data_IF_566455407759
#
_entry.id   IF_566455407759
#
_cell.length_a   1.000
_cell.length_b   1.000
_cell.length_c   1.000
_cell.angle_alpha   90.00
_cell.angle_beta   90.00
_cell.angle_gamma   90.00
#
_symmetry.space_group_name_H-M   'P 1'
#
loop_
_entity.id
_entity.type
_entity.pdbx_description
1 polymer ?
#
# COMPACT_ATOMS: atom_id res chain seq x y z
N UNK A 1 -12.02 -5.93 -9.54
CA UNK A 1 -11.57 -6.96 -9.48
C UNK A 1 -11.94 -7.59 -11.04
N UNK A 2 -13.25 -7.67 -10.73
CA UNK A 2 -13.96 -8.31 -11.97
C UNK A 2 -13.65 -7.92 -13.48
N UNK A 3 -13.34 -6.83 -13.51
CA UNK A 3 -12.57 -6.56 -15.37
C UNK A 3 -11.40 -7.14 -15.19
N UNK A 4 -10.76 -7.61 -14.56
CA UNK A 4 -9.49 -8.13 -14.76
C UNK A 4 -9.68 -10.39 -14.21
N UNK A 5 -10.55 -10.27 -13.79
CA UNK A 5 -11.04 -11.97 -13.75
C UNK A 5 -10.64 -12.42 -11.99
N UNK A 6 -10.84 -11.38 -11.53
CA UNK A 6 -10.15 -11.46 -9.78
C UNK A 6 -9.25 -11.85 -9.82
N UNK A 7 -7.86 -11.20 -10.99
CA UNK A 7 -6.18 -11.85 -11.12
C UNK A 7 -5.22 -10.26 -10.13
N UNK A 8 -4.41 -10.41 -9.58
CA UNK A 8 -3.30 -9.77 -9.23
C UNK A 8 -1.79 -10.43 -10.22
N UNK A 9 -1.35 -9.21 -10.74
CA UNK A 9 -1.75 -7.87 -10.57
C UNK A 9 -2.54 -7.55 -11.14
N UNK A 10 -3.04 -5.64 -11.35
CA UNK A 10 -4.01 -4.90 -12.43
C UNK A 10 -3.28 -3.44 -11.28
N UNK A 11 -3.43 -2.60 -12.49
CA UNK A 11 -3.74 -1.09 -12.26
C UNK A 11 -5.08 -0.35 -12.35
N UNK A 12 -5.71 0.07 -11.92
CA UNK A 12 -6.81 1.64 -12.04
C UNK A 12 -5.92 2.85 -12.14
N UNK A 13 -6.37 3.47 -12.87
CA UNK A 13 -5.69 5.02 -13.51
C UNK A 13 -7.00 5.64 -13.40
N UNK A 14 -6.72 7.12 -12.74
CA UNK A 14 -7.58 8.25 -12.62
C UNK A 14 -7.29 9.38 -12.37
N UNK A 15 -7.77 10.37 -13.86
CA UNK A 15 -7.20 11.73 -14.11
C UNK A 15 -8.40 12.54 -13.86
N UNK A 16 -8.14 13.51 -12.77
CA UNK A 16 -8.82 14.57 -12.48
C UNK A 16 -8.76 15.45 -11.71
N UNK A 17 -9.94 16.39 -10.89
CA UNK A 17 -9.47 17.41 -10.11
C UNK A 17 -9.17 17.00 -8.48
N UNK A 18 -8.11 17.47 -8.00
CA UNK A 18 -7.80 17.65 -6.68
C UNK A 18 -7.92 18.47 -5.95
N UNK A 19 -8.75 18.76 -4.47
CA UNK A 19 -8.67 20.15 -3.77
C UNK A 19 -8.10 19.75 -2.84
N UNK A 20 -7.27 20.64 -2.34
CA UNK A 20 -6.88 21.17 -0.80
C UNK A 20 -7.37 22.45 -0.09
N UNK A 21 -7.71 22.28 0.16
CA UNK A 21 -8.24 23.55 1.68
C UNK A 21 -6.83 24.14 1.93
N UNK A 22 -5.73 24.54 1.23
CA UNK A 22 -4.74 25.30 1.64
C UNK A 22 -4.58 26.71 2.35
N UNK A 23 -4.04 26.63 3.62
CA UNK A 23 -4.35 27.79 4.26
C UNK A 23 -3.44 29.22 3.78
N UNK A 24 -2.82 29.09 3.03
CA UNK A 24 -1.54 30.31 2.18
C UNK A 24 -1.76 29.53 1.01
N UNK A 25 -2.24 29.59 -0.39
CA UNK A 25 -1.36 29.62 -1.66
C UNK A 25 -0.49 30.55 -1.82
N UNK A 26 0.53 29.66 -2.45
CA UNK A 26 2.17 31.15 -3.02
C UNK A 26 2.56 30.41 -3.82
N UNK A 27 3.26 30.83 -4.65
CA UNK A 27 4.03 30.40 -5.34
C UNK A 27 3.82 29.90 -6.29
N UNK A 28 2.49 30.45 -7.41
CA UNK A 28 2.22 30.18 -8.14
C UNK A 28 1.22 28.77 -8.69
N UNK A 29 1.68 28.03 -9.35
CA UNK A 29 1.07 26.58 -9.95
C UNK A 29 1.66 25.59 -8.84
N UNK A 30 2.45 26.07 -7.30
CA UNK A 30 3.30 24.47 -6.99
C UNK A 30 2.50 24.57 -6.19
N UNK A 31 1.73 25.56 -5.28
CA UNK A 31 0.88 25.53 -4.41
C UNK A 31 -0.56 26.34 -4.21
N UNK A 32 -1.49 25.62 -5.07
CA UNK A 32 -2.91 25.55 -5.22
C UNK A 32 -4.23 24.87 -4.57
N UNK A 33 -5.07 25.56 -4.54
CA UNK A 33 -5.94 24.86 -3.81
C UNK A 33 -7.24 23.77 -4.64
N UNK A 34 -6.88 23.91 -5.92
CA UNK A 34 -7.68 23.20 -7.42
C UNK A 34 -6.35 22.73 -8.18
N UNK A 35 -6.05 21.56 -8.64
CA UNK A 35 -5.05 21.02 -9.32
C UNK A 35 -5.61 19.99 -9.56
N UNK A 36 -5.14 19.58 -11.37
CA UNK A 36 -4.90 18.29 -11.92
C UNK A 36 -3.85 17.04 -11.51
N UNK A 37 -4.84 15.80 -11.07
CA UNK A 37 -3.92 14.94 -10.47
C UNK A 37 -4.18 13.97 -11.78
N UNK A 38 -3.21 12.99 -11.93
CA UNK A 38 -3.26 11.21 -12.27
C UNK A 38 -2.29 11.03 -11.17
N UNK A 39 -3.30 9.82 -10.95
CA UNK A 39 -2.60 8.64 -10.23
C UNK A 39 -2.91 7.63 -10.53
N UNK A 40 -2.16 6.51 -10.29
CA UNK A 40 -2.23 5.11 -10.50
C UNK A 40 -2.34 4.48 -9.48
N UNK A 41 -3.15 3.65 -9.24
CA UNK A 41 -2.77 2.60 -7.94
C UNK A 41 -2.39 1.32 -8.73
N UNK A 42 -1.51 0.78 -8.62
CA UNK A 42 -1.22 -0.46 -8.74
C UNK A 42 -1.10 -1.59 -7.59
N UNK A 43 -2.64 -2.76 -8.03
CA UNK A 43 -2.57 -3.45 -6.83
C UNK A 43 -1.07 -5.23 -7.13
N UNK A 44 -0.94 -5.11 -6.05
CA UNK A 44 0.02 -6.45 -6.47
C UNK A 44 -0.16 -7.34 -5.16
N UNK A 45 0.68 -8.64 -4.93
CA UNK A 45 0.38 -9.57 -4.37
C UNK A 45 1.20 -9.19 -2.88
N UNK A 46 1.19 -8.84 -1.97
CA UNK A 46 2.54 -7.98 -0.62
C UNK A 46 2.96 -9.30 -0.72
N UNK A 47 3.37 -10.24 -1.11
CA UNK A 47 4.39 -11.94 -0.76
C UNK A 47 4.90 -11.73 -1.92
N UNK A 48 4.67 -10.86 -2.95
CA UNK A 48 5.10 -11.04 -4.30
C UNK A 48 5.32 -9.75 -5.33
N UNK A 49 6.21 -9.04 -4.72
CA UNK A 49 6.04 -7.59 -5.40
C UNK A 49 7.35 -7.24 -6.53
N UNK A 50 7.60 -8.82 -7.07
CA UNK A 50 8.32 -8.10 -8.70
C UNK A 50 7.70 -8.36 -9.94
N UNK A 51 8.19 -7.63 -10.61
CA UNK A 51 7.96 -7.10 -11.72
C UNK A 51 7.98 -7.36 -13.14
N UNK A 52 7.57 -8.53 -14.03
CA UNK A 52 7.99 -8.65 -15.34
C UNK A 52 8.16 -8.18 -16.04
N UNK A 53 7.82 -6.52 -15.81
CA UNK A 53 8.89 -5.74 -16.80
C UNK A 53 9.73 -4.58 -16.12
N UNK A 54 10.46 -5.06 -15.09
CA UNK A 54 11.24 -4.23 -14.48
C UNK A 54 12.47 -4.86 -15.39
N UNK A 55 12.99 -6.38 -16.01
CA UNK A 55 13.85 -6.49 -16.50
C UNK A 55 13.83 -5.14 -17.59
N UNK A 56 12.92 -4.62 -18.12
CA UNK A 56 13.16 -3.66 -19.32
C UNK A 56 13.85 -2.05 -19.02
N UNK A 57 14.10 -1.79 -18.04
CA UNK A 57 14.26 -0.96 -17.02
C UNK A 57 15.51 -1.04 -15.95
N UNK A 58 15.63 -2.25 -15.64
CA UNK A 58 17.10 -2.66 -14.77
C UNK A 58 18.02 -1.84 -15.06
N UNK A 59 18.38 -1.55 -16.15
CA UNK A 59 19.95 -0.85 -16.10
C UNK A 59 19.54 0.83 -16.58
N UNK A 60 18.41 1.09 -16.30
CA UNK A 60 18.08 2.37 -16.53
C UNK A 60 18.64 3.58 -15.50
N UNK A 61 19.16 4.81 -15.50
CA UNK A 61 20.21 5.58 -14.66
C UNK A 61 19.26 6.21 -13.84
N UNK A 62 19.47 6.67 -12.50
CA UNK A 62 18.46 6.97 -11.81
C UNK A 62 19.47 7.59 -11.00
N UNK A 63 18.64 8.85 -10.36
CA UNK A 63 19.29 10.04 -9.39
C UNK A 63 18.82 10.13 -8.06
N UNK A 64 19.11 9.30 -7.19
CA UNK A 64 18.41 8.96 -5.69
C UNK A 64 19.26 9.31 -4.76
N UNK A 65 18.03 10.25 -4.20
CA UNK A 65 18.33 11.21 -2.67
C UNK A 65 17.84 9.49 -1.29
N UNK A 66 18.66 8.68 -1.41
CA UNK A 66 18.19 7.76 -0.11
C UNK A 66 18.01 8.37 1.35
N UNK A 67 17.22 7.80 2.32
CA UNK A 67 17.28 8.53 3.26
C UNK A 67 18.61 8.43 4.57
N UNK A 68 19.15 7.52 3.91
CA UNK A 68 20.71 7.14 4.66
C UNK A 68 21.24 8.38 4.40
N UNK A 69 21.20 8.43 2.78
CA UNK A 69 22.05 9.96 2.04
C UNK A 69 21.90 11.05 2.91
N UNK A 70 20.04 11.65 3.50
CA UNK A 70 19.52 12.65 3.96
C UNK A 70 19.91 12.80 5.27
N UNK A 71 20.20 11.37 6.00
CA UNK A 71 20.38 11.92 7.48
C UNK A 71 21.77 11.75 7.69
N UNK A 72 22.64 11.65 6.65
CA UNK A 72 24.65 11.48 6.57
C UNK A 72 24.85 12.95 6.07
N UNK A 73 24.17 13.85 5.58
CA UNK A 73 24.17 14.43 5.14
C UNK A 73 25.33 14.42 3.53
N UNK A 74 24.58 13.23 2.79
CA UNK A 74 25.37 13.00 1.79
C UNK A 74 25.06 13.52 0.54
N UNK A 75 25.09 13.92 -0.46
CA UNK A 75 24.87 13.96 -1.89
C UNK A 75 23.86 12.98 -2.46
N UNK A 76 22.86 13.07 -3.60
CA UNK A 76 22.04 12.07 -4.21
C UNK A 76 23.36 11.48 -5.09
N UNK A 77 23.49 9.97 -5.25
CA UNK A 77 23.95 9.20 -5.96
C UNK A 77 23.27 8.66 -7.06
N UNK A 78 24.33 8.41 -8.66
CA UNK A 78 23.63 8.07 -9.80
C UNK A 78 24.02 6.65 -9.71
N UNK A 79 23.13 5.38 -10.00
CA UNK A 79 23.13 3.87 -9.79
C UNK A 79 22.02 3.48 -10.89
N UNK A 80 21.72 2.61 -11.67
CA UNK A 80 20.75 1.78 -12.35
C UNK A 80 19.92 1.66 -11.11
N UNK A 81 18.63 1.32 -11.49
CA UNK A 81 17.10 1.08 -10.85
C UNK A 81 17.38 -0.08 -10.37
N UNK A 82 17.63 -1.14 -10.92
CA UNK A 82 18.27 -2.68 -10.95
C UNK A 82 19.30 -2.66 -9.53
N UNK A 83 20.59 -2.65 -9.60
CA UNK A 83 21.58 -2.18 -8.88
C UNK A 83 20.72 -1.47 -7.28
N UNK A 84 20.10 -0.52 -7.16
CA UNK A 84 19.17 -0.03 -5.98
C UNK A 84 18.26 -0.84 -5.53
N UNK A 85 17.30 -2.00 -6.35
CA UNK A 85 16.71 -3.19 -6.20
C UNK A 85 17.72 -4.02 -5.62
N UNK A 86 18.43 -4.65 -6.06
CA UNK A 86 19.38 -5.19 -5.49
C UNK A 86 20.00 -5.46 -4.24
N UNK A 87 20.54 -3.95 -3.92
CA UNK A 87 20.96 -3.27 -2.59
C UNK A 87 19.82 -2.78 -1.75
N UNK A 88 18.46 -3.32 -1.80
CA UNK A 88 17.17 -3.02 -1.10
C UNK A 88 17.28 -1.43 -1.02
N UNK A 89 18.16 -0.64 -1.56
CA UNK A 89 17.68 1.06 -1.33
C UNK A 89 16.40 1.24 -2.08
N UNK A 90 16.01 0.57 -3.07
CA UNK A 90 14.34 0.47 -3.46
C UNK A 90 13.68 -0.74 -3.11
N UNK A 91 12.61 -1.07 -2.36
CA UNK A 91 12.39 -1.58 -1.54
C UNK A 91 11.82 -3.67 -2.38
N UNK A 92 11.29 -2.76 -3.64
CA UNK A 92 11.00 -3.86 -4.60
C UNK A 92 11.03 -3.64 -5.89
N UNK A 93 10.81 -4.57 -7.18
CA UNK A 93 11.11 -4.54 -8.38
C UNK A 93 9.93 -3.45 -8.82
N UNK A 94 8.44 -3.77 -8.23
CA UNK A 94 7.58 -2.29 -9.06
C UNK A 94 7.93 -1.67 -8.49
N UNK A 95 7.54 -1.23 -7.78
CA UNK A 95 8.16 0.28 -6.98
C UNK A 95 9.20 0.73 -8.10
N UNK A 96 10.72 0.10 -8.05
CA UNK A 96 11.80 0.61 -9.06
C UNK A 96 10.91 0.45 -10.36
N UNK A 97 10.29 0.01 -10.83
CA UNK A 97 9.66 -0.15 -12.23
C UNK A 97 8.81 1.80 -12.76
N UNK A 98 7.88 1.43 -11.97
CA UNK A 98 7.14 2.86 -11.89
C UNK A 98 8.20 4.05 -11.57
N UNK A 99 8.99 4.01 -10.38
CA UNK A 99 10.01 5.31 -10.12
C UNK A 99 10.27 5.60 -11.32
N UNK A 100 10.91 4.29 -12.29
CA UNK A 100 12.02 4.59 -13.82
C UNK A 100 11.29 5.10 -15.19
N UNK A 101 9.72 4.50 -14.72
CA UNK A 101 8.95 4.89 -16.11
C UNK A 101 8.27 6.37 -15.46
N UNK A 102 8.30 6.62 -14.48
CA UNK A 102 8.10 7.83 -14.01
C UNK A 102 9.49 9.18 -14.39
N UNK A 103 10.57 8.83 -14.42
CA UNK A 103 11.65 9.33 -14.87
C UNK A 103 11.87 9.77 -16.53
N UNK A 104 11.37 8.56 -16.97
CA UNK A 104 11.41 8.65 -18.42
C UNK A 104 10.16 9.16 -19.11
N UNK A 105 9.04 9.36 -18.61
CA UNK A 105 8.15 10.10 -18.47
C UNK A 105 8.33 11.97 -18.35
N UNK A 106 8.60 12.36 -17.25
CA UNK A 106 9.25 13.60 -16.78
C UNK A 106 10.33 13.93 -18.10
N UNK A 107 11.39 13.33 -18.09
CA UNK A 107 12.54 13.98 -18.94
C UNK A 107 11.33 14.06 -20.43
N UNK A 108 10.57 12.77 -20.90
CA UNK A 108 10.24 13.11 -22.39
C UNK A 108 9.31 14.26 -22.14
N UNK A 109 8.83 14.54 -21.14
CA UNK A 109 7.84 15.89 -21.65
C UNK A 109 8.58 17.13 -20.81
N UNK A 110 10.21 16.82 -21.19
CA UNK A 110 10.73 18.22 -21.14
C UNK A 110 11.80 18.61 -20.25
N UNK A 111 11.02 17.64 -18.77
CA UNK A 111 12.17 17.94 -17.91
C UNK A 111 13.81 17.80 -17.74
N UNK A 112 14.31 18.51 -17.87
CA UNK A 112 16.20 18.44 -17.49
C UNK A 112 16.68 17.54 -16.78
N UNK A 113 17.24 16.44 -17.09
CA UNK A 113 17.34 15.26 -16.53
C UNK A 113 18.37 15.84 -15.58
N UNK A 114 19.09 16.87 -15.44
CA UNK A 114 19.75 17.10 -14.49
C UNK A 114 19.50 17.91 -13.41
N UNK A 115 18.51 18.28 -13.34
CA UNK A 115 17.52 18.76 -12.77
C UNK A 115 16.37 18.06 -11.87
N UNK A 116 16.60 17.08 -11.77
CA UNK A 116 15.37 15.88 -11.33
C UNK A 116 16.27 14.83 -10.50
N UNK A 117 15.95 14.25 -9.29
CA UNK A 117 16.39 13.20 -8.75
C UNK A 117 14.46 12.47 -8.02
N UNK A 118 15.14 11.50 -7.30
CA UNK A 118 14.16 10.86 -6.75
C UNK A 118 14.57 10.58 -5.23
N UNK A 119 13.77 11.34 -4.38
CA UNK A 119 13.67 11.61 -2.71
C UNK A 119 13.19 10.84 -2.00
N UNK A 120 13.86 10.17 -1.48
CA UNK A 120 12.78 8.83 -0.57
C UNK A 120 12.42 9.07 0.70
N UNK A 121 11.44 9.28 1.29
CA UNK A 121 11.06 10.00 2.48
C UNK A 121 11.76 9.35 3.58
N UNK A 122 12.37 9.72 4.77
CA UNK A 122 12.55 9.66 5.76
C UNK A 122 11.63 8.97 6.72
N UNK A 123 11.87 8.07 7.89
CA UNK A 123 11.00 7.40 8.19
C UNK A 123 9.86 8.24 9.31
N UNK A 124 10.47 9.07 9.81
CA UNK A 124 9.15 10.56 10.29
C UNK A 124 8.20 11.62 9.17
N UNK A 125 8.58 11.28 7.91
CA UNK A 125 7.57 11.77 6.79
C UNK A 125 6.79 10.39 6.07
N UNK A 126 7.77 9.59 6.12
CA UNK A 126 6.26 8.22 5.70
C UNK A 126 5.09 8.03 6.65
N UNK A 127 4.06 7.56 5.38
CA UNK A 127 2.72 7.84 6.04
C UNK A 127 2.78 6.69 7.02
N UNK A 128 2.41 6.37 8.49
CA UNK A 128 2.40 4.97 9.19
C UNK A 128 2.26 3.84 8.66
N UNK A 129 1.47 3.79 6.96
CA UNK A 129 1.33 2.86 6.25
C UNK A 129 2.49 2.51 5.23
N UNK A 130 2.93 3.20 4.67
CA UNK A 130 3.92 3.04 3.86
C UNK A 130 5.06 2.18 3.98
N UNK A 131 5.61 1.27 3.41
CA UNK A 131 6.50 0.30 2.95
C UNK A 131 7.68 1.29 2.72
N UNK A 132 7.77 1.82 1.50
CA UNK A 132 8.97 2.97 1.12
C UNK A 132 7.96 4.06 0.23
N UNK A 133 8.64 5.13 0.14
CA UNK A 133 8.26 6.24 -0.77
C UNK A 133 9.33 7.11 -1.59
N UNK A 134 8.65 7.14 -2.69
CA UNK A 134 10.49 8.31 -3.19
C UNK A 134 9.46 9.41 -4.37
N UNK A 135 9.72 10.23 -3.62
CA UNK A 135 9.27 11.62 -4.41
C UNK A 135 10.47 11.97 -5.79
N UNK A 136 9.84 12.24 -6.99
CA UNK A 136 10.38 12.47 -8.28
C UNK A 136 10.72 14.36 -7.69
N UNK A 137 11.66 14.66 -7.43
CA UNK A 137 11.79 15.79 -7.23
C UNK A 137 12.29 16.55 -8.63
N UNK A 138 11.72 18.14 -8.64
CA UNK A 138 12.75 18.97 -9.98
C UNK A 138 13.03 20.07 -9.19
N UNK A 139 14.17 20.58 -9.78
CA UNK A 139 14.81 21.63 -9.65
C UNK A 139 14.11 22.63 -10.24
N UNK A 140 13.93 23.83 -9.34
CA UNK A 140 13.48 24.96 -10.09
C UNK A 140 14.14 26.20 -9.13
N UNK A 141 13.13 27.21 -9.56
CA UNK A 141 13.89 28.68 -9.27
C UNK A 141 13.02 28.90 -8.14
N UNK A 142 12.58 27.70 -7.32
CA UNK A 142 11.55 27.89 -5.82
C UNK A 142 12.29 26.64 -5.05
N UNK A 143 14.07 26.44 -5.74
CA UNK A 143 14.48 24.75 -5.15
C UNK A 143 13.56 23.75 -6.05
N UNK A 144 14.49 22.40 -4.84
CA UNK A 144 13.56 20.88 -5.42
C UNK A 144 12.03 20.91 -4.57
N UNK A 145 11.06 20.46 -5.34
CA UNK A 145 9.70 20.62 -5.26
C UNK A 145 9.38 19.07 -5.77
N UNK A 146 8.42 18.58 -4.92
CA UNK A 146 7.95 17.16 -5.06
C UNK A 146 6.99 17.36 -6.46
N UNK A 147 7.23 16.68 -7.44
CA UNK A 147 6.30 16.49 -8.60
C UNK A 147 5.62 15.63 -8.87
N UNK A 148 6.09 14.10 -8.62
CA UNK A 148 5.42 12.72 -8.91
C UNK A 148 5.75 12.08 -7.19
N UNK A 149 4.83 12.02 -6.34
CA UNK A 149 4.95 10.77 -5.14
C UNK A 149 5.02 9.04 -5.79
N UNK A 150 5.84 8.38 -5.34
CA UNK A 150 5.95 7.00 -5.63
C UNK A 150 5.74 6.34 -4.50
N UNK A 151 5.07 6.18 -3.98
CA UNK A 151 4.64 5.28 -2.81
C UNK A 151 4.42 4.00 -2.71
N UNK A 152 4.91 2.74 -2.14
CA UNK A 152 4.24 1.60 -1.75
C UNK A 152 3.60 1.98 -0.45
N UNK A 153 2.51 1.91 -0.89
CA UNK A 153 1.43 2.07 -0.15
C UNK A 153 0.81 0.34 0.27
N UNK A 154 1.08 -0.28 1.57
CA UNK A 154 0.70 -1.42 2.13
C UNK A 154 -0.72 -1.51 1.86
N UNK A 155 -1.51 -2.60 2.75
CA UNK A 155 -3.13 -3.13 2.58
C UNK A 155 -3.57 -1.15 3.45
N UNK A 156 -3.43 -0.52 3.74
CA UNK A 156 -4.28 0.56 4.29
C UNK A 156 -5.16 1.16 4.15
N UNK A 157 -5.40 1.52 2.89
CA UNK A 157 -6.63 2.16 2.62
C UNK A 157 -7.69 0.95 2.31
N UNK A 158 -7.19 -0.09 1.38
CA UNK A 158 -8.22 -1.73 1.44
C UNK A 158 -8.90 -1.75 2.82
N UNK A 159 -7.97 -1.43 3.91
CA UNK A 159 -8.17 -2.61 5.06
C UNK A 159 -9.10 -1.27 5.76
N UNK A 160 -8.71 0.08 5.79
CA UNK A 160 -10.05 1.11 6.34
C UNK A 160 -11.37 0.82 5.93
N UNK A 161 -11.66 0.89 4.29
CA UNK A 161 -12.69 0.37 3.23
C UNK A 161 -12.67 -1.03 3.54
N UNK A 162 -12.36 -2.09 3.70
CA UNK A 162 -12.69 -3.46 3.91
C UNK A 162 -13.07 -4.03 5.01
N UNK A 163 -13.94 -3.35 5.68
CA UNK A 163 -14.26 -4.14 6.65
C UNK A 163 -15.24 -5.94 6.16
N UNK A 164 -15.58 -5.13 4.87
CA UNK A 164 -16.76 -6.56 4.11
C UNK A 164 -15.83 -6.77 2.55
N UNK A 165 -14.49 -6.53 2.38
CA UNK A 165 -14.09 -6.71 0.73
C UNK A 165 -13.02 -7.89 0.90
N UNK A 166 -13.23 -9.31 0.51
CA UNK A 166 -12.17 -10.51 0.94
C UNK A 166 -12.13 -10.88 -0.68
N UNK A 167 -11.08 -10.53 -0.89
CA UNK A 167 -9.97 -11.17 -2.20
C UNK A 167 -9.39 -12.31 -1.84
N UNK A 168 -9.91 -13.32 -2.76
CA UNK A 168 -9.68 -14.75 -2.52
C UNK A 168 -8.35 -14.80 -3.60
N UNK A 169 -7.02 -15.13 -3.65
CA UNK A 169 -6.03 -15.70 -4.63
C UNK A 169 -5.71 -17.56 -4.48
N UNK A 170 -6.01 -17.85 -5.42
CA UNK A 170 -5.89 -19.53 -5.80
C UNK A 170 -3.97 -20.01 -5.21
N UNK A 171 -4.38 -20.97 -4.42
CA UNK A 171 -3.07 -22.25 -3.97
C UNK A 171 -2.92 -22.56 -5.08
N UNK A 172 -1.11 -22.20 -5.38
CA UNK A 172 -0.32 -22.75 -6.44
C UNK A 172 -0.42 -24.48 -6.38
N UNK A 173 -0.34 -24.72 -5.13
CA UNK A 173 -0.27 -26.27 -4.33
C UNK A 173 -1.61 -26.04 -3.16
N UNK A 174 -2.76 -27.16 -2.98
CA UNK A 174 -3.31 -27.18 -2.24
C UNK A 174 -2.78 -27.48 -1.08
N UNK A 175 -3.32 -26.34 0.35
CA UNK A 175 -1.89 -26.55 1.58
C UNK A 175 -3.62 -26.91 2.78
N UNK A 176 -3.08 -28.46 3.43
CA UNK A 176 -3.61 -28.80 4.38
C UNK A 176 -3.78 -28.16 5.56
N UNK A 177 -4.47 -27.26 5.90
CA UNK A 177 -4.12 -26.65 7.53
C UNK A 177 -4.92 -27.04 8.51
N UNK A 178 -4.64 -27.63 9.49
CA UNK A 178 -5.46 -27.66 10.53
C UNK A 178 -5.91 -26.75 11.28
N UNK A 179 -7.12 -27.38 11.12
CA UNK A 179 -8.39 -26.18 11.78
C UNK A 179 -9.08 -26.58 13.28
N UNK A 180 -9.11 -25.45 14.38
CA UNK A 180 -9.48 -26.22 15.52
C UNK A 180 -10.68 -25.37 15.95
N UNK A 181 -11.87 -25.69 15.60
CA UNK A 181 -12.94 -24.88 15.95
C UNK A 181 -13.57 -25.31 17.38
N UNK A 182 -14.50 -24.69 17.68
CA UNK A 182 -15.22 -24.88 18.70
C UNK A 182 -16.84 -24.95 18.11
N UNK A 183 -17.36 -25.92 18.17
CA UNK A 183 -18.35 -26.95 17.88
C UNK A 183 -19.68 -26.46 18.95
N UNK A 184 -20.52 -25.48 18.99
CA UNK A 184 -21.50 -24.95 19.37
C UNK A 184 -22.89 -25.77 19.62
N UNK A 185 -23.62 -26.92 20.86
CA UNK A 185 -24.69 -27.33 20.16
C UNK A 185 -25.87 -26.07 20.52
N UNK A 186 -26.61 -25.78 19.95
CA UNK A 186 -27.22 -24.95 19.34
C UNK A 186 -28.74 -25.18 19.85
N UNK A 187 -28.93 -26.34 20.17
CA UNK A 187 -30.28 -26.85 20.96
C UNK A 187 -30.06 -26.91 22.42
N UNK A 188 -29.17 -27.24 22.80
CA UNK A 188 -28.35 -26.99 24.21
C UNK A 188 -29.03 -25.68 24.87
N UNK A 189 -28.28 -24.52 23.71
CA UNK A 189 -27.27 -23.10 23.78
C UNK A 189 -28.37 -22.32 24.01
N UNK A 190 -29.40 -22.62 23.08
CA UNK A 190 -30.70 -22.13 22.65
C UNK A 190 -31.42 -22.17 23.83
N UNK A 191 -32.28 -23.38 24.43
CA UNK A 191 -32.62 -23.98 26.06
C UNK A 191 -32.25 -23.27 27.10
N UNK A 192 -30.61 -23.23 27.43
CA UNK A 192 -30.00 -22.62 28.36
C UNK A 192 -30.38 -21.34 28.29
N UNK A 193 -29.49 -20.24 26.94
CA UNK A 193 -28.99 -18.64 27.12
C UNK A 193 -30.38 -18.26 26.23
N UNK A 194 -31.35 -18.93 25.75
CA UNK A 194 -32.30 -18.22 25.02
C UNK A 194 -31.55 -17.09 23.31
N UNK A 195 -32.12 -16.02 24.09
CA UNK A 195 -31.59 -14.74 23.19
C UNK A 195 -30.08 -15.01 22.61
N UNK A 196 -29.45 -14.67 24.21
CA UNK A 196 -27.83 -15.20 23.85
C UNK A 196 -27.08 -15.97 23.45
N UNK A 197 -27.83 -17.46 22.98
CA UNK A 197 -27.10 -18.28 22.06
C UNK A 197 -26.40 -17.90 21.25
N UNK A 198 -27.38 -16.96 20.28
CA UNK A 198 -26.63 -17.03 18.59
C UNK A 198 -25.71 -15.65 19.21
N UNK A 199 -25.41 -14.86 20.06
CA UNK A 199 -24.19 -14.25 20.19
C UNK A 199 -23.11 -15.18 20.91
N UNK A 200 -23.34 -15.56 21.71
CA UNK A 200 -22.17 -17.14 22.12
C UNK A 200 -21.91 -17.53 20.73
N UNK A 201 -22.50 -18.07 20.25
CA UNK A 201 -22.34 -18.52 19.01
C UNK A 201 -20.97 -17.67 18.28
N UNK A 202 -21.50 -16.43 17.90
CA UNK A 202 -20.88 -15.93 17.06
C UNK A 202 -19.28 -15.31 17.87
N UNK A 203 -19.37 -15.59 19.25
CA UNK A 203 -18.56 -14.94 19.80
C UNK A 203 -17.36 -16.44 19.92
N UNK A 204 -17.90 -17.44 20.29
CA UNK A 204 -17.19 -19.18 19.89
C UNK A 204 -16.58 -19.24 18.94
N UNK A 205 -17.10 -18.73 17.32
CA UNK A 205 -16.32 -18.55 16.40
C UNK A 205 -15.04 -17.94 16.04
N UNK A 206 -15.09 -16.56 16.41
CA UNK A 206 -14.16 -15.37 16.78
C UNK A 206 -12.65 -15.79 17.98
N UNK A 207 -13.05 -17.01 18.45
CA UNK A 207 -12.08 -17.43 19.22
C UNK A 207 -10.49 -17.71 18.45
N UNK A 208 -9.79 -16.83 19.38
CA UNK A 208 -7.91 -17.66 18.53
C UNK A 208 -7.97 -19.08 19.40
N UNK A 209 -6.68 -19.84 18.33
CA UNK A 209 -6.39 -21.01 18.76
C UNK A 209 -5.99 -20.99 19.92
N UNK A 210 -5.20 -20.35 20.94
CA UNK A 210 -4.89 -20.07 22.14
C UNK A 210 -5.94 -20.40 23.17
N UNK A 211 -7.53 -19.84 22.82
CA UNK A 211 -8.27 -19.60 23.39
C UNK A 211 -9.40 -20.60 23.32
N UNK A 212 -9.53 -21.61 22.38
CA UNK A 212 -9.35 -22.82 21.98
C UNK A 212 -9.42 -24.13 22.53
N UNK A 213 -7.83 -23.79 22.55
CA UNK A 213 -7.26 -24.78 23.61
C UNK A 213 -7.55 -24.78 24.71
N UNK A 214 -7.24 -23.27 25.39
CA UNK A 214 -8.04 -23.08 26.99
C UNK A 214 -9.60 -23.54 27.59
N UNK A 215 -10.42 -23.26 26.25
CA UNK A 215 -11.60 -23.67 26.32
C UNK A 215 -11.73 -25.28 26.65
N UNK A 216 -11.45 -25.46 25.91
CA UNK A 216 -11.09 -27.79 26.35
C UNK A 216 -10.32 -27.97 27.80
N UNK A 217 -9.45 -27.34 27.76
CA UNK A 217 -8.50 -27.58 29.00
C UNK A 217 -9.33 -27.31 29.99
N UNK A 218 -9.79 -25.81 30.02
CA UNK A 218 -11.00 -25.35 31.52
C UNK A 218 -11.97 -26.56 31.21
N UNK A 219 -12.71 -26.77 30.25
CA UNK A 219 -14.14 -27.29 30.38
C UNK A 219 -13.41 -28.93 31.15
N UNK A 220 -12.13 -29.58 30.78
CA UNK A 220 -11.95 -30.73 31.19
C UNK A 220 -11.28 -30.61 32.52
N UNK A 221 -10.82 -29.80 33.24
CA UNK A 221 -10.31 -29.63 34.64
C UNK A 221 -11.33 -28.97 35.70
N UNK A 222 -11.98 -27.96 35.05
CA UNK A 222 -12.92 -27.30 36.31
C UNK A 222 -14.48 -27.70 35.89
N UNK A 223 -14.80 -28.53 34.33
CA UNK A 223 -16.16 -28.67 34.21
C UNK A 223 -16.93 -27.88 33.75
N UNK A 224 -16.90 -26.54 33.27
CA UNK A 224 -17.29 -25.76 32.42
C UNK A 224 -16.15 -24.27 32.26
N UNK A 225 -16.44 -23.87 30.90
CA UNK A 225 -15.69 -22.45 30.68
C UNK A 225 -16.29 -21.22 30.58
N UNK A 226 -15.78 -20.18 31.12
CA UNK A 226 -16.65 -18.72 31.45
C UNK A 226 -16.18 -17.97 30.20
N UNK A 227 -17.00 -18.04 29.19
CA UNK A 227 -17.32 -17.14 28.00
C UNK A 227 -17.57 -15.56 28.61
N UNK A 228 -16.51 -14.65 28.74
CA UNK A 228 -16.54 -13.58 29.32
C UNK A 228 -16.80 -12.14 27.96
N UNK A 229 -18.27 -11.95 28.11
CA UNK A 229 -18.62 -10.99 26.60
C UNK A 229 -19.09 -9.40 27.48
N UNK A 230 -19.17 -8.26 26.57
CA UNK A 230 -19.45 -6.95 27.31
C UNK A 230 -20.60 -7.22 28.29
N UNK A 231 -21.58 -7.80 28.75
CA UNK A 231 -22.50 -7.72 29.08
C UNK A 231 -22.73 -8.70 30.06
N UNK A 232 -21.65 -9.73 30.13
CA UNK A 232 -22.17 -10.34 31.08
C UNK A 232 -20.70 -11.70 30.99
N UNK A 233 -21.04 -12.92 31.95
CA UNK A 233 -20.22 -14.05 31.78
C UNK A 233 -21.07 -15.43 31.40
N UNK A 234 -20.86 -15.88 30.67
CA UNK A 234 -21.20 -17.01 30.10
C UNK A 234 -20.63 -19.07 30.66
N UNK A 235 -21.41 -19.41 31.38
CA UNK A 235 -20.92 -21.26 32.02
C UNK A 235 -20.61 -21.95 30.60
N UNK A 236 -19.83 -22.56 29.79
CA UNK A 236 -20.32 -23.22 28.54
C UNK A 236 -19.72 -24.80 29.14
N UNK A 237 -20.46 -26.02 29.47
CA UNK A 237 -20.38 -26.90 29.68
C UNK A 237 -19.61 -27.84 28.03
N UNK A 238 -19.13 -28.96 28.77
CA UNK A 238 -18.85 -30.14 27.58
C UNK A 238 -19.94 -30.68 26.48
N UNK A 239 -21.40 -30.20 26.99
CA UNK A 239 -22.73 -30.74 26.59
C UNK A 239 -22.74 -29.67 25.50
N UNK A 240 -22.50 -28.29 25.98
CA UNK A 240 -22.94 -27.33 24.93
C UNK A 240 -21.95 -26.35 24.26
N UNK A 241 -20.75 -26.92 24.33
CA UNK A 241 -19.67 -26.96 23.25
C UNK A 241 -18.74 -27.79 23.34
N UNK A 242 -17.94 -28.08 21.80
CA UNK A 242 -16.62 -29.24 21.79
C UNK A 242 -15.91 -28.56 21.14
N UNK A 243 -14.76 -28.82 21.56
CA UNK A 243 -13.47 -28.12 20.31
C UNK A 243 -13.31 -29.32 19.53
N UNK A 244 -13.47 -29.26 17.98
CA UNK A 244 -13.00 -30.44 17.02
C UNK A 244 -11.60 -29.68 15.89
N UNK A 245 -10.93 -30.40 16.14
CA UNK A 245 -10.07 -30.82 15.43
C UNK A 245 -9.88 -31.37 13.93
N UNK A 246 -9.51 -30.59 12.80
CA UNK A 246 -9.83 -31.05 11.34
C UNK A 246 -8.97 -30.46 10.55
N UNK A 247 -9.15 -31.30 9.71
CA UNK A 247 -7.67 -31.31 8.31
C UNK A 247 -8.91 -30.37 7.01
N UNK A 248 -8.39 -29.34 6.37
CA UNK A 248 -9.25 -28.68 5.41
C UNK A 248 -8.02 -28.14 4.64
N UNK A 249 -8.48 -29.41 3.53
CA UNK A 249 -7.52 -28.85 2.15
C UNK A 249 -8.01 -27.77 1.65
N UNK A 250 -7.37 -26.41 2.01
CA UNK A 250 -7.70 -24.69 1.38
C UNK A 250 -6.66 -24.80 -0.17
N UNK A 251 -7.62 -24.30 -0.92
CA UNK A 251 -7.50 -24.60 -2.23
C UNK A 251 -7.37 -22.49 -2.92
N UNK A 252 -7.73 -21.87 -1.81
CA UNK A 252 -8.02 -19.88 -1.75
C UNK A 252 -7.27 -19.85 -0.48
N UNK A 253 -6.69 -18.69 -0.52
CA UNK A 253 -6.06 -17.61 0.46
C UNK A 253 -6.97 -16.45 0.10
N UNK A 254 -7.06 -16.01 1.22
CA UNK A 254 -7.89 -14.49 1.02
C UNK A 254 -6.74 -13.59 1.37
N UNK A 255 -6.23 -12.68 0.47
CA UNK A 255 -5.56 -11.65 0.39
C UNK A 255 -5.36 -10.06 -0.31
N UNK A 256 -5.59 -9.37 0.76
CA UNK A 256 -5.25 -7.74 1.11
C UNK A 256 -4.31 -7.45 -0.31
N UNK A 257 -4.83 -6.99 -1.64
CA UNK A 257 -3.39 -6.11 -1.86
C UNK A 257 -2.43 -5.03 -1.05
N UNK A 258 -1.49 -5.69 -1.50
CA UNK A 258 -0.64 -4.04 -1.64
C UNK A 258 -0.42 -2.86 -3.03
N UNK A 259 -0.41 -1.73 -2.99
CA UNK A 259 -0.97 -0.84 -3.58
C UNK A 259 0.36 0.31 -3.94
N UNK A 260 1.17 0.07 -4.88
CA UNK A 260 1.90 1.05 -5.93
C UNK A 260 1.27 1.68 -6.75
N UNK A 261 1.98 3.25 -5.54
CA UNK A 261 1.35 4.48 -6.17
C UNK A 261 1.84 5.59 -6.67
N UNK A 262 1.99 5.62 -8.34
CA UNK A 262 2.77 7.47 -8.85
C UNK A 262 1.72 7.96 -8.94
N UNK A 263 1.61 8.72 -7.64
CA UNK A 263 0.93 10.31 -8.22
C UNK A 263 1.11 11.43 -8.52
N UNK A 264 0.90 12.37 -9.64
CA UNK A 264 1.17 13.17 -10.56
C UNK A 264 0.87 14.04 -10.38
N UNK A 265 1.23 15.01 -10.03
CA UNK A 265 0.93 16.83 -10.02
C UNK A 265 0.85 17.27 -10.84
N UNK A 266 0.13 17.29 -11.96
CA UNK A 266 0.46 18.01 -13.62
C UNK A 266 0.71 19.67 -13.52
N UNK A 267 -0.03 20.15 -12.60
CA UNK A 267 1.01 21.57 -12.40
C UNK A 267 1.82 22.18 -11.96
N UNK A 268 2.54 21.41 -11.54
CA UNK A 268 3.88 21.41 -11.10
C UNK A 268 4.71 20.85 -12.12
N UNK A 269 4.59 19.69 -12.33
CA UNK A 269 5.40 19.28 -13.95
C UNK A 269 5.37 20.50 -15.11
N UNK A 270 4.67 20.99 -15.17
CA UNK A 270 3.81 21.76 -16.06
C UNK A 270 4.55 23.23 -16.06
N UNK A 271 4.39 23.62 -14.68
CA UNK A 271 5.50 24.44 -14.41
C UNK A 271 7.04 24.20 -14.27
N UNK A 272 7.63 23.33 -13.32
CA UNK A 272 8.58 23.32 -14.02
C UNK A 272 9.39 22.56 -15.46
N UNK A 273 8.54 22.13 -16.35
CA UNK A 273 8.65 22.00 -17.83
C UNK A 273 8.96 23.50 -18.69
N UNK A 274 7.57 24.51 -18.29
CA UNK A 274 7.57 26.01 -18.34
C UNK A 274 9.29 26.18 -17.94
N UNK A 275 10.17 26.38 -17.21
CA UNK A 275 10.99 27.08 -16.30
C UNK A 275 12.09 26.37 -17.14
N UNK A 276 12.17 24.81 -17.42
CA UNK A 276 13.50 24.46 -18.05
C UNK A 276 13.22 24.69 -19.58
N UNK A 277 12.10 25.15 -20.19
CA UNK A 277 12.25 25.29 -21.47
C UNK A 277 12.39 26.75 -22.11
N UNK A 278 12.39 27.37 -21.01
CA UNK A 278 12.17 28.80 -20.63
C UNK A 278 13.89 29.35 -21.56
N UNK A 279 13.77 30.62 -23.03
CA UNK A 279 15.15 31.06 -23.36
C UNK A 279 14.49 32.11 -23.60
N UNK A 280 15.93 32.91 -23.31
CA UNK A 280 16.00 34.45 -24.24
C UNK A 280 16.71 34.58 -25.12
N UNK A 281 16.23 34.67 -27.01
CA UNK A 281 17.24 35.19 -28.04
C UNK A 281 18.39 35.61 -27.64
N UNK A 282 19.55 35.37 -28.37
CA UNK A 282 20.70 36.65 -28.23
C UNK A 282 20.36 37.59 -29.46
N UNK A 283 20.85 38.65 -28.63
CA UNK A 283 20.74 40.35 -28.97
C UNK A 283 19.26 40.80 -29.14
N UNK A 284 17.94 39.95 -28.30
CA UNK A 284 17.01 40.71 -28.39
C UNK A 284 16.05 39.95 -27.07
N UNK A 285 16.07 40.93 -25.90
CA UNK A 285 16.17 40.51 -24.60
C UNK A 285 14.30 40.50 -24.62
N UNK A 286 13.44 41.19 -25.52
CA UNK A 286 12.57 40.89 -25.16
C UNK A 286 12.13 39.69 -25.89
N UNK A 287 12.51 39.20 -26.88
CA UNK A 287 12.35 37.79 -27.88
C UNK A 287 12.27 36.43 -26.71
N UNK A 288 11.14 36.09 -26.01
CA UNK A 288 11.18 34.68 -25.28
C UNK A 288 10.92 33.80 -26.29
N UNK A 289 11.47 32.49 -26.08
CA UNK A 289 11.19 31.10 -26.64
C UNK A 289 10.96 29.88 -25.74
N UNK A 290 10.45 28.82 -26.14
CA UNK A 290 10.35 27.31 -25.46
C UNK A 290 10.95 26.68 -26.23
N UNK A 291 11.71 25.80 -25.96
CA UNK A 291 12.34 24.87 -26.35
C UNK A 291 12.75 23.31 -25.81
#
# INVERSE_FOLDING_TARGET
LEFNQGKLPFAAAQIGLGFRNEISPRQGLIRVREFTMCEIEHFVDPSDKSFSKFKKVHSYPMVLFSACNQMDGQPSQTMSIGEAVEKGIVANETLGYYMARTHMYLVKVGVDPRRLRFRQHLGNEMAHYAQDCWDAEILTSYGWIECVGNADRSCYDLTQHSKTTNTKKKLDEPRTVNIIEAVPNMALLGKEFKKDAKRIQIALAQLSEDELVSLESKIASEGAYKLSMDDGEFSLTSAMVSVKRSTKTVHVEEITPSVIEPSFGIGRVMYAVLEHSFRQREGDEQRTVRV
#
